data_IF_537874186156
#
_entry.id   IF_537874186156
#
_cell.length_a   1.000
_cell.length_b   1.000
_cell.length_c   1.000
_cell.angle_alpha   90.00
_cell.angle_beta   90.00
_cell.angle_gamma   90.00
#
_symmetry.space_group_name_H-M   'P 1'
#
loop_
_entity.id
_entity.type
_entity.pdbx_description
1 polymer ?
#
# COMPACT_ATOMS: atom_id res chain seq x y z
N UNK A 1 -0.85 -2.62 -12.23
CA UNK A 1 -1.30 -0.95 -11.83
C UNK A 1 -2.54 -0.90 -11.15
N UNK A 2 -2.67 -0.16 -10.13
CA UNK A 2 -3.53 0.35 -9.12
C UNK A 2 -4.10 1.75 -9.87
N UNK A 3 -5.41 1.80 -10.14
CA UNK A 3 -6.38 2.86 -10.49
C UNK A 3 -7.75 2.69 -9.54
N UNK A 4 -8.43 4.01 -9.59
CA UNK A 4 -9.61 4.24 -9.23
C UNK A 4 -10.49 2.96 -9.53
N UNK A 5 -11.07 2.20 -8.03
CA UNK A 5 -12.19 1.82 -7.98
C UNK A 5 -11.23 -0.15 -7.79
N UNK A 6 -9.75 -0.19 -7.99
CA UNK A 6 -8.90 -1.43 -7.90
C UNK A 6 -9.35 -1.95 -6.16
N UNK A 7 -9.47 -2.93 -6.04
CA UNK A 7 -9.11 -3.72 -4.48
C UNK A 7 -7.98 -3.73 -4.32
N UNK A 8 -7.59 -3.32 -3.04
CA UNK A 8 -6.18 -3.98 -2.92
C UNK A 8 -6.05 -4.40 -1.19
N UNK A 9 -5.72 -5.84 -0.84
CA UNK A 9 -5.19 -6.38 0.28
C UNK A 9 -4.55 -5.63 1.17
N UNK A 10 -5.09 -5.55 2.82
CA UNK A 10 -4.23 -4.51 3.47
C UNK A 10 -2.92 -5.24 3.97
N UNK A 11 -1.52 -5.34 3.95
CA UNK A 11 -0.20 -6.00 4.57
C UNK A 11 -0.18 -5.27 5.82
N UNK A 12 -1.42 -5.03 7.14
CA UNK A 12 -0.72 -4.50 8.19
C UNK A 12 -1.55 -5.10 9.09
N UNK A 13 -1.43 -4.74 10.54
CA UNK A 13 -2.47 -5.07 11.61
C UNK A 13 -3.59 -3.94 12.02
N UNK A 14 -3.55 -3.38 11.10
CA UNK A 14 -4.61 -1.51 11.54
C UNK A 14 -6.26 -2.25 11.93
N UNK A 15 -6.60 -3.66 10.89
CA UNK A 15 -8.09 -4.35 11.38
C UNK A 15 -8.65 -3.84 9.98
N UNK A 16 -8.17 -3.07 9.15
CA UNK A 16 -8.50 -2.94 7.19
C UNK A 16 -8.02 -4.05 6.89
N UNK A 17 -8.99 -4.64 6.01
CA UNK A 17 -8.83 -6.51 5.51
C UNK A 17 -8.55 -5.85 3.66
N UNK A 18 -9.67 -4.68 3.39
CA UNK A 18 -9.97 -4.77 2.01
C UNK A 18 -9.92 -3.31 1.87
N UNK A 19 -8.90 -2.71 0.76
CA UNK A 19 -9.25 -0.94 0.14
C UNK A 19 -9.81 -1.06 -0.78
N UNK A 20 -10.58 -0.15 -1.20
CA UNK A 20 -11.11 0.11 -2.69
C UNK A 20 -10.00 1.66 -2.89
N UNK A 21 -9.38 1.99 -3.69
CA UNK A 21 -8.63 3.13 -4.15
C UNK A 21 -9.86 3.62 -4.94
N UNK A 22 -9.64 5.34 -4.56
CA UNK A 22 -10.91 6.27 -4.80
C UNK A 22 -10.05 7.61 -5.60
N UNK A 23 -8.62 7.38 -5.09
CA UNK A 23 -7.80 8.48 -6.02
C UNK A 23 -5.88 8.09 -5.83
N UNK A 24 -5.04 7.98 -6.84
CA UNK A 24 -4.05 8.28 -6.83
C UNK A 24 -3.54 9.71 -6.54
N UNK A 25 -2.58 9.67 -5.62
CA UNK A 25 -2.23 11.09 -5.38
C UNK A 25 -0.88 11.51 -6.24
N UNK A 26 0.08 12.60 -6.72
CA UNK A 26 0.84 12.83 -7.32
C UNK A 26 1.03 13.61 -8.58
N UNK A 27 -0.20 14.60 -8.81
CA UNK A 27 -0.67 15.17 -10.09
C UNK A 27 -2.13 15.18 -10.46
N UNK A 28 -2.35 16.27 -11.15
CA UNK A 28 -3.74 16.34 -11.18
C UNK A 28 -4.11 15.31 -12.48
N UNK A 29 -3.10 15.05 -13.60
CA UNK A 29 -3.41 14.00 -14.51
C UNK A 29 -2.48 12.09 -14.16
N UNK A 30 -2.56 12.22 -13.15
CA UNK A 30 -1.92 10.84 -12.75
C UNK A 30 -3.62 9.82 -12.72
N UNK A 31 -3.03 8.88 -13.02
CA UNK A 31 -4.34 7.85 -13.24
C UNK A 31 -3.80 6.30 -12.67
N UNK A 32 -2.58 6.06 -12.52
CA UNK A 32 -2.01 4.64 -12.01
C UNK A 32 -0.57 4.76 -10.96
N UNK A 33 -1.01 3.81 -10.14
CA UNK A 33 -0.14 3.88 -8.77
C UNK A 33 0.41 2.40 -9.34
N UNK A 34 2.35 2.56 -8.61
CA UNK A 34 2.64 1.63 -8.45
C UNK A 34 3.42 1.43 -7.15
N UNK A 35 4.37 0.35 -7.24
CA UNK A 35 4.87 0.10 -5.61
C UNK A 35 5.34 1.68 -5.28
N UNK A 36 5.22 1.81 -3.71
CA UNK A 36 5.97 3.57 -3.24
C UNK A 36 4.98 4.78 -3.80
N UNK A 37 3.92 4.42 -3.95
CA UNK A 37 2.91 5.71 -4.41
C UNK A 37 1.78 5.61 -3.83
N UNK A 38 1.78 6.81 -3.08
CA UNK A 38 0.30 6.81 -2.06
C UNK A 38 -1.07 6.85 -2.62
N UNK A 39 -1.90 6.04 -2.44
CA UNK A 39 -3.60 6.32 -2.91
C UNK A 39 -4.20 6.44 -1.75
N UNK A 40 -5.32 7.44 -1.72
CA UNK A 40 -6.54 7.52 -1.21
C UNK A 40 -7.63 6.28 -1.45
N UNK A 41 -7.76 5.86 -0.52
CA UNK A 41 -8.68 4.11 -0.56
C UNK A 41 -10.37 3.97 0.48
N UNK A 42 -10.82 3.94 -0.17
CA UNK A 42 -12.54 3.52 1.34
C UNK A 42 -12.31 2.50 2.09
N UNK A 43 -12.15 2.19 2.76
CA UNK A 43 -12.00 1.03 3.96
C UNK A 43 -13.17 -0.23 3.21
N UNK A 44 -12.88 -1.43 2.58
CA UNK A 44 -14.48 -2.14 2.45
C UNK A 44 -14.55 -3.13 3.22
N UNK A 45 -13.59 -3.58 3.90
CA UNK A 45 -13.61 -4.87 4.97
C UNK A 45 -13.14 -4.46 6.28
N UNK A 46 -13.06 -4.67 6.94
CA UNK A 46 -12.43 -4.04 8.93
C UNK A 46 -12.70 -5.01 9.57
N UNK A 47 -12.12 -5.51 10.37
CA UNK A 47 -12.13 -6.14 11.77
C UNK A 47 -12.91 -5.28 12.71
N UNK A 48 -13.69 -5.48 13.50
CA UNK A 48 -13.99 -4.59 14.26
C UNK A 48 -13.02 -4.16 15.53
N UNK A 49 -13.16 -3.72 16.37
CA UNK A 49 -12.51 -2.96 16.94
C UNK A 49 -11.23 -2.47 16.56
N UNK A 50 -10.73 -2.73 15.53
CA UNK A 50 -9.37 -2.11 15.25
C UNK A 50 -9.32 -0.68 14.86
N UNK A 51 -7.94 -0.26 14.34
CA UNK A 51 -7.44 1.08 14.22
C UNK A 51 -8.64 2.17 13.14
N UNK A 52 -8.81 1.31 12.22
CA UNK A 52 -9.19 1.40 11.14
C UNK A 52 -11.00 0.91 10.79
N UNK A 53 -11.60 1.64 10.58
CA UNK A 53 -13.17 1.09 10.50
C UNK A 53 -14.03 0.96 9.05
N UNK A 54 -14.24 -0.13 8.71
CA UNK A 54 -15.10 -0.53 7.82
C UNK A 54 -16.03 1.29 7.09
N UNK A 55 -15.65 2.14 6.27
CA UNK A 55 -16.21 3.41 5.76
C UNK A 55 -15.56 4.54 5.69
N UNK A 56 -14.40 4.55 6.27
CA UNK A 56 -13.50 5.24 6.57
C UNK A 56 -12.80 5.20 5.22
N UNK A 57 -12.16 6.76 5.40
CA UNK A 57 -11.27 6.94 4.13
C UNK A 57 -9.89 7.01 4.87
N UNK A 58 -9.06 6.51 4.00
CA UNK A 58 -7.48 6.71 4.19
C UNK A 58 -6.74 6.81 3.40
N UNK A 59 -5.10 6.90 3.69
CA UNK A 59 -4.34 7.14 2.60
C UNK A 59 -3.98 5.88 2.55
N UNK A 60 -3.14 5.85 1.74
CA UNK A 60 -2.09 4.09 1.68
C UNK A 60 -1.48 4.09 0.88
N UNK A 61 0.00 3.44 0.91
CA UNK A 61 1.37 3.71 0.12
C UNK A 61 1.12 1.72 -0.33
N UNK A 62 1.17 1.70 -2.02
CA UNK A 62 1.28 0.49 -2.29
C UNK A 62 3.20 -0.32 -2.20
N UNK A 63 2.61 -1.04 -1.57
CA UNK A 63 3.87 -2.56 -1.34
C UNK A 63 4.41 -3.78 -2.01
N UNK A 64 2.91 -4.03 -2.35
CA UNK A 64 2.58 -5.13 -3.73
C UNK A 64 2.07 -4.78 -4.73
N UNK A 65 2.59 -5.13 -5.69
CA UNK A 65 1.44 -4.94 -7.51
C UNK A 65 1.21 -6.44 -7.77
N UNK A 66 0.40 -6.83 -8.64
CA UNK A 66 0.55 -8.20 -9.38
C UNK A 66 1.12 -8.06 -10.57
N UNK A 67 1.34 -6.61 -10.83
CA UNK A 67 1.94 -5.99 -12.32
C UNK A 67 3.47 -5.97 -12.02
N UNK A 68 4.18 -6.52 -12.66
CA UNK A 68 5.85 -6.41 -13.15
C UNK A 68 6.12 -5.02 -13.10
N UNK A 69 7.18 -5.07 -11.90
CA UNK A 69 7.86 -3.39 -11.99
C UNK A 69 9.11 -3.43 -12.29
N UNK A 70 9.61 -2.82 -13.10
CA UNK A 70 11.06 -3.38 -14.17
C UNK A 70 11.91 -2.14 -12.66
N UNK A 71 12.85 -2.77 -12.82
CA UNK A 71 13.88 -2.41 -11.97
C UNK A 71 15.49 -1.67 -12.87
N UNK A 72 15.67 -0.84 -12.18
CA UNK A 72 17.16 -0.27 -13.05
C UNK A 72 17.81 -1.10 -13.57
N UNK A 73 18.46 -2.56 -13.35
CA UNK A 73 19.87 -3.35 -13.04
C UNK A 73 18.21 -4.44 -14.45
N UNK A 74 17.63 -4.27 -14.80
CA UNK A 74 16.79 -4.73 -15.59
C UNK A 74 16.06 -6.36 -15.12
N UNK A 75 16.07 -6.30 -14.04
CA UNK A 75 14.92 -7.51 -13.81
C UNK A 75 13.56 -6.36 -13.19
N UNK A 76 12.63 -7.94 -12.86
CA UNK A 76 10.91 -7.31 -12.46
C UNK A 76 11.22 -8.04 -11.52
N UNK A 77 10.06 -7.53 -10.52
CA UNK A 77 9.30 -8.03 -9.50
C UNK A 77 8.24 -7.53 -9.84
N UNK A 78 7.05 -9.16 -9.10
CA UNK A 78 5.99 -8.92 -9.17
C UNK A 78 4.97 -9.81 -8.27
N UNK A 79 4.06 -9.85 -7.17
CA UNK A 79 3.47 -10.27 -6.36
C UNK A 79 2.41 -11.52 -6.79
N UNK A 80 2.17 -11.63 -5.86
CA UNK A 80 0.60 -12.45 -6.21
C UNK A 80 -1.01 -11.75 -5.64
N UNK A 81 -0.76 -10.72 -5.46
CA UNK A 81 -1.89 -9.47 -4.95
C UNK A 81 -1.52 -8.17 -5.04
N UNK A 82 -2.54 -7.04 -5.13
CA UNK A 82 -2.25 -5.98 -4.78
C UNK A 82 -2.40 -5.68 -3.58
N UNK A 83 -1.31 -5.17 -2.64
CA UNK A 83 -1.34 -4.81 -1.42
C UNK A 83 -0.81 -3.83 -1.01
N UNK A 84 -1.68 -3.09 0.25
CA UNK A 84 -1.21 -1.71 0.54
C UNK A 84 -1.07 -1.51 2.56
N UNK A 85 -0.34 -0.84 2.91
CA UNK A 85 -0.39 -0.26 4.45
C UNK A 85 -1.23 1.03 4.32
N UNK A 86 -1.88 1.02 5.46
CA UNK A 86 -2.08 2.48 5.48
C UNK A 86 -1.43 3.34 5.92
N UNK A 87 -1.16 4.19 6.02
CA UNK A 87 -0.16 5.21 7.17
C UNK A 87 -1.18 6.51 7.16
N UNK A 88 -0.09 7.32 7.99
CA UNK A 88 -0.92 8.50 8.57
C UNK A 88 -0.48 9.82 7.75
N UNK A 89 -0.81 11.10 8.36
CA UNK A 89 -0.29 12.18 7.39
C UNK A 89 0.86 12.29 6.91
N UNK A 90 1.99 11.77 7.95
CA UNK A 90 3.14 12.21 8.04
C UNK A 90 3.90 10.90 7.18
N UNK A 91 3.31 10.01 6.43
CA UNK A 91 3.82 9.08 5.81
C UNK A 91 4.30 7.90 6.87
N UNK A 92 3.93 7.94 7.93
CA UNK A 92 4.37 6.90 8.89
C UNK A 92 3.19 5.90 9.24
N UNK A 93 3.48 4.33 8.98
CA UNK A 93 2.55 3.26 8.90
C UNK A 93 1.78 3.39 10.14
N UNK A 94 0.32 3.35 10.27
CA UNK A 94 -0.88 3.53 11.56
C UNK A 94 -0.52 2.16 12.14
N UNK A 95 -0.23 1.01 11.31
CA UNK A 95 -0.39 -0.38 11.88
C UNK A 95 1.29 -0.63 12.41
N UNK A 96 1.30 -1.09 13.75
CA UNK A 96 2.88 -1.52 14.50
C UNK A 96 3.30 -2.92 13.87
N UNK A 97 2.47 -3.95 12.70
CA UNK A 97 3.09 -4.87 12.09
C UNK A 97 2.93 -4.31 10.63
N UNK A 98 3.79 -5.60 9.89
CA UNK A 98 3.77 -5.20 8.49
C UNK A 98 3.51 -7.20 8.26
N UNK A 99 2.81 -7.47 7.08
CA UNK A 99 2.37 -9.14 7.01
C UNK A 99 2.78 -9.24 5.30
N UNK A 100 4.21 -10.34 5.28
CA UNK A 100 4.28 -10.23 4.03
C UNK A 100 5.24 -9.47 3.31
N UNK A 101 5.90 -10.08 2.63
CA UNK A 101 7.11 -9.02 1.34
C UNK A 101 6.66 -7.84 1.37
N UNK A 102 7.76 -7.08 1.08
CA UNK A 102 7.55 -5.78 0.37
C UNK A 102 8.74 -5.87 -0.54
N UNK A 103 8.12 -4.41 -1.38
CA UNK A 103 9.06 -4.01 -2.61
C UNK A 103 10.03 -3.16 -2.25
N UNK A 104 11.32 -3.19 -2.35
CA UNK A 104 12.50 -2.66 -1.70
C UNK A 104 12.57 -0.92 -2.31
N UNK A 105 11.88 -0.72 -3.69
CA UNK A 105 11.34 0.75 -4.12
C UNK A 105 10.60 1.49 -3.02
N UNK A 106 9.90 0.85 -1.75
CA UNK A 106 9.90 1.77 -0.92
C UNK A 106 11.04 2.89 0.36
N UNK A 107 12.09 2.39 -0.37
CA UNK A 107 13.13 2.77 0.55
C UNK A 107 13.50 4.06 -0.21
N UNK A 108 13.02 3.81 -1.69
CA UNK A 108 13.56 5.43 -2.07
C UNK A 108 12.50 6.50 -2.43
N UNK A 109 11.46 5.96 -1.60
CA UNK A 109 10.38 6.98 -1.65
C UNK A 109 10.30 7.22 -0.05
N UNK A 110 11.33 6.98 0.67
CA UNK A 110 11.39 7.14 1.93
C UNK A 110 10.38 6.54 2.88
N UNK A 111 10.30 5.24 2.66
CA UNK A 111 8.76 4.74 3.70
C UNK A 111 9.87 3.55 4.61
N UNK A 112 10.59 4.45 5.21
CA UNK A 112 12.14 3.58 6.05
C UNK A 112 11.33 2.71 7.47
N UNK A 113 9.89 3.49 8.01
CA UNK A 113 9.76 2.97 8.96
C UNK A 113 8.75 1.29 8.34
N UNK A 114 8.02 1.73 7.00
CA UNK A 114 7.58 0.08 6.99
C UNK A 114 8.53 -0.51 6.70
N UNK A 115 9.54 -0.35 5.60
CA UNK A 115 10.85 -1.50 5.53
C UNK A 115 11.68 -2.13 6.83
N UNK A 116 11.72 -1.12 8.00
CA UNK A 116 11.89 -2.05 9.03
C UNK A 116 10.73 -2.51 9.56
N UNK A 117 9.82 -2.27 9.85
CA UNK A 117 8.80 -3.37 10.38
C UNK A 117 8.23 -4.62 9.22
N UNK A 118 8.77 -4.46 8.43
CA UNK A 118 8.54 -5.59 7.00
C UNK A 118 9.24 -7.08 6.99
N UNK A 119 8.83 -8.23 7.62
CA UNK A 119 9.29 -9.71 7.50
C UNK A 119 10.22 -9.62 6.27
N UNK A 120 9.92 -9.68 5.33
CA UNK A 120 10.33 -9.66 3.75
C UNK A 120 10.94 -8.54 3.24
N UNK A 121 11.77 -7.90 2.72
CA UNK A 121 11.97 -6.98 1.40
C UNK A 121 12.60 -7.45 0.26
N UNK A 122 11.66 -7.30 -1.00
CA UNK A 122 12.42 -7.84 -2.08
C UNK A 122 12.51 -6.87 -3.18
#
# INVERSE_FOLDING_TARGET
>A
MIQVQTMLHVADNTGARRLMCIRVLGGALRQYASVGDIVVCSVKEATPGGVVKKGDVVKAVVVRTKKEVRRPDGTYIKFDENAAVVIKDDQSPRGTRIFGPVARELRDRDFMKIISLAPEVL
#
